data_IF_026747582515
#
_entry.id   IF_026747582515
#
_cell.length_a   1.000
_cell.length_b   1.000
_cell.length_c   1.000
_cell.angle_alpha   90.00
_cell.angle_beta   90.00
_cell.angle_gamma   90.00
#
_symmetry.space_group_name_H-M   'P 1'
#
loop_
_entity.id
_entity.type
_entity.pdbx_description
1 polymer ?
#
# COMPACT_ATOMS: atom_id res chain seq x y z
N UNK A 1 17.22 42.57 22.10
CA UNK A 1 16.75 42.43 20.35
C UNK A 1 18.01 41.57 20.31
N UNK A 2 19.17 41.24 20.31
CA UNK A 2 19.62 40.34 19.72
C UNK A 2 20.00 38.68 20.06
N UNK A 3 18.70 38.52 21.18
CA UNK A 3 18.90 37.11 21.66
C UNK A 3 17.07 36.37 20.88
N UNK A 4 16.94 37.14 19.77
CA UNK A 4 16.06 36.42 18.65
C UNK A 4 16.82 35.99 17.50
N UNK A 5 17.79 37.06 17.28
CA UNK A 5 18.41 36.90 16.26
C UNK A 5 19.07 35.37 15.68
N UNK A 6 20.16 35.08 17.63
CA UNK A 6 20.42 34.09 17.36
C UNK A 6 19.72 32.53 17.30
N UNK A 7 18.62 32.67 17.84
CA UNK A 7 17.84 31.44 17.98
C UNK A 7 17.50 31.36 15.97
N UNK A 8 17.22 31.99 15.75
CA UNK A 8 17.02 32.15 14.01
C UNK A 8 18.30 31.67 13.55
N UNK A 9 19.55 32.08 13.38
CA UNK A 9 20.61 31.57 13.22
C UNK A 9 20.66 30.28 13.36
N UNK A 10 20.78 29.71 14.45
CA UNK A 10 20.63 28.39 15.20
C UNK A 10 19.91 27.29 14.13
N UNK A 11 18.52 27.84 13.67
CA UNK A 11 17.72 27.70 13.48
C UNK A 11 18.00 27.19 11.79
N UNK A 12 18.31 27.71 10.77
CA UNK A 12 19.15 27.99 9.78
C UNK A 12 20.22 26.66 9.56
N UNK A 13 21.16 26.57 11.16
CA UNK A 13 22.20 25.87 10.66
C UNK A 13 21.78 24.20 10.85
N UNK A 14 20.75 23.92 11.74
CA UNK A 14 20.46 22.98 12.10
C UNK A 14 19.60 22.18 10.64
N UNK A 15 18.51 22.95 9.74
CA UNK A 15 18.05 22.97 8.63
C UNK A 15 19.51 22.37 7.31
N UNK A 16 20.27 23.01 7.81
CA UNK A 16 21.37 23.03 6.40
C UNK A 16 21.93 21.59 6.90
N UNK A 17 22.26 21.60 8.17
CA UNK A 17 23.21 20.27 8.66
C UNK A 17 22.40 19.49 8.07
N UNK A 18 21.21 18.85 8.16
CA UNK A 18 19.77 17.93 8.26
C UNK A 18 19.71 17.59 6.65
N UNK A 19 19.78 18.58 5.74
CA UNK A 19 19.87 17.90 4.41
C UNK A 19 21.55 17.51 3.80
N UNK A 20 22.41 18.12 4.23
CA UNK A 20 23.85 17.57 4.44
C UNK A 20 24.26 16.14 4.80
N UNK A 21 23.51 15.89 6.40
CA UNK A 21 23.82 14.39 6.55
C UNK A 21 22.96 13.51 6.04
N UNK A 22 22.17 13.58 5.23
CA UNK A 22 21.16 12.40 4.49
C UNK A 22 22.45 12.13 3.32
N UNK A 23 22.32 10.71 3.68
CA UNK A 23 23.62 9.72 2.47
C UNK A 23 23.08 10.41 1.01
N UNK A 24 23.47 10.42 -0.24
CA UNK A 24 23.08 10.02 -1.11
C UNK A 24 22.23 8.70 -1.32
N UNK A 25 21.07 8.52 -1.39
CA UNK A 25 20.38 7.49 -2.09
C UNK A 25 21.02 6.83 -3.08
N UNK A 26 22.44 6.30 -3.15
CA UNK A 26 22.75 5.75 -4.43
C UNK A 26 21.83 4.66 -5.42
N UNK A 27 20.72 4.91 -5.73
CA UNK A 27 19.78 3.98 -6.87
C UNK A 27 20.66 2.94 -7.13
N UNK A 28 20.77 1.81 -7.14
CA UNK A 28 21.34 0.64 -7.26
C UNK A 28 20.08 0.39 -8.24
N UNK A 29 20.30 0.69 -9.48
CA UNK A 29 19.35 0.14 -10.17
C UNK A 29 19.92 -0.96 -10.98
N UNK A 30 18.60 -1.74 -10.58
CA UNK A 30 18.90 -3.28 -11.43
C UNK A 30 19.34 -3.37 -12.29
N UNK A 31 20.39 -4.57 -13.10
CA UNK A 31 20.68 -4.18 -13.99
C UNK A 31 19.36 -5.32 -14.44
N UNK A 32 18.99 -4.75 -15.88
CA UNK A 32 17.69 -5.51 -16.78
C UNK A 32 18.05 -6.79 -16.85
N UNK A 33 18.56 -7.67 -16.61
CA UNK A 33 18.42 -9.21 -17.22
C UNK A 33 17.01 -9.37 -17.88
N UNK A 34 16.57 -9.77 -18.76
CA UNK A 34 15.63 -10.09 -19.32
C UNK A 34 15.33 -11.43 -19.41
N UNK A 35 14.26 -11.61 -18.81
CA UNK A 35 14.12 -13.46 -18.60
C UNK A 35 13.33 -13.88 -20.22
N UNK A 36 13.73 -14.78 -20.60
CA UNK A 36 13.65 -15.17 -22.03
C UNK A 36 12.07 -15.52 -22.56
N UNK A 37 11.29 -14.75 -22.81
CA UNK A 37 9.97 -15.24 -22.83
C UNK A 37 9.47 -16.43 -23.82
N UNK A 38 9.44 -17.55 -23.25
CA UNK A 38 9.05 -18.80 -23.97
C UNK A 38 7.49 -18.44 -24.07
N UNK A 39 6.47 -18.66 -24.57
CA UNK A 39 5.13 -19.11 -25.04
C UNK A 39 5.20 -20.45 -24.50
N UNK A 40 3.81 -20.44 -24.35
CA UNK A 40 2.26 -21.10 -24.19
C UNK A 40 1.57 -21.32 -23.31
N UNK A 41 0.09 -21.50 -23.97
CA UNK A 41 -0.68 -22.41 -22.84
C UNK A 41 -1.50 -22.01 -21.81
N UNK A 42 -2.87 -21.48 -22.56
CA UNK A 42 -4.16 -21.15 -21.48
C UNK A 42 -3.76 -21.87 -20.39
N UNK A 43 -3.58 -21.16 -18.97
CA UNK A 43 -3.93 -21.55 -17.95
C UNK A 43 -3.94 -20.08 -17.10
N UNK A 44 -5.17 -19.48 -16.03
CA UNK A 44 -5.32 -18.71 -14.90
C UNK A 44 -3.55 -18.63 -14.80
N UNK A 45 -3.19 -17.63 -14.78
CA UNK A 45 -1.62 -16.80 -14.60
C UNK A 45 -1.74 -17.15 -13.04
N UNK A 46 -1.42 -17.90 -12.76
CA UNK A 46 -0.86 -17.74 -11.45
C UNK A 46 0.37 -17.36 -10.94
N UNK A 47 0.56 -15.73 -11.32
CA UNK A 47 1.20 -15.37 -11.43
C UNK A 47 2.48 -15.79 -10.43
N UNK A 48 3.51 -16.14 -10.70
CA UNK A 48 4.68 -16.69 -9.92
C UNK A 48 5.41 -16.18 -9.11
N UNK A 49 5.10 -15.20 -8.04
CA UNK A 49 5.07 -14.41 -7.02
C UNK A 49 6.69 -14.51 -6.65
N UNK A 50 7.50 -13.76 -6.50
CA UNK A 50 8.67 -14.02 -5.51
C UNK A 50 8.35 -14.00 -4.28
N UNK A 51 9.10 -14.89 -3.44
CA UNK A 51 9.34 -14.52 -2.07
C UNK A 51 9.18 -13.15 -1.74
N UNK A 52 9.80 -12.44 -2.36
CA UNK A 52 9.89 -10.46 -1.95
C UNK A 52 8.33 -10.43 -2.50
N UNK A 53 8.59 -10.56 -3.91
CA UNK A 53 6.97 -9.87 -4.28
C UNK A 53 5.71 -10.34 -3.69
N UNK A 54 5.50 -11.36 -3.23
CA UNK A 54 4.71 -11.90 -2.14
C UNK A 54 4.53 -11.38 -0.73
N UNK A 55 5.70 -11.07 -0.14
CA UNK A 55 5.73 -10.28 1.13
C UNK A 55 5.32 -8.70 0.64
N UNK A 56 5.43 -7.90 -0.33
CA UNK A 56 4.79 -6.71 -0.58
C UNK A 56 3.58 -7.21 -1.03
N UNK A 57 2.90 -8.09 -1.35
CA UNK A 57 1.69 -7.90 -1.84
C UNK A 57 0.81 -8.39 -0.46
N UNK A 58 1.37 -8.83 0.36
CA UNK A 58 0.61 -9.66 1.82
C UNK A 58 1.01 -8.12 2.56
N UNK A 59 1.78 -7.32 2.63
CA UNK A 59 1.74 -5.75 3.33
C UNK A 59 0.91 -5.16 2.94
N UNK A 60 0.77 -4.85 1.52
CA UNK A 60 -0.32 -4.09 0.88
C UNK A 60 -1.80 -4.32 1.25
N UNK A 61 -2.78 -6.07 1.33
CA UNK A 61 -2.98 -6.36 1.64
C UNK A 61 -3.45 -6.60 3.64
N UNK A 62 -2.38 -6.39 4.15
CA UNK A 62 -2.82 -6.16 5.67
C UNK A 62 -3.26 -4.84 5.76
N UNK A 63 -2.27 -3.75 5.01
CA UNK A 63 -2.50 -2.26 5.02
C UNK A 63 -4.08 -1.77 4.72
N UNK A 64 -4.19 -2.70 4.11
CA UNK A 64 -5.92 -2.02 3.19
C UNK A 64 -7.07 -2.88 4.05
N UNK A 65 -7.10 -4.11 4.62
CA UNK A 65 -7.70 -4.35 5.72
C UNK A 65 -7.44 -3.61 7.26
N UNK A 66 -6.18 -2.70 7.48
CA UNK A 66 -6.49 -2.15 8.50
C UNK A 66 -7.46 -0.74 8.59
N UNK A 67 -7.36 -0.31 6.63
CA UNK A 67 -7.70 0.65 6.40
C UNK A 67 -9.46 0.67 6.80
N UNK A 68 -9.60 -0.76 6.04
CA UNK A 68 -11.13 -1.04 6.16
C UNK A 68 -11.97 -0.86 7.27
N UNK A 69 -10.83 -1.80 7.96
CA UNK A 69 -11.42 -1.78 9.78
C UNK A 69 -11.78 -0.26 10.66
N UNK A 70 -10.94 0.11 10.59
CA UNK A 70 -11.38 1.81 10.93
C UNK A 70 -12.32 2.38 10.41
N UNK A 71 -13.20 1.60 8.96
CA UNK A 71 -14.26 2.85 8.82
C UNK A 71 -15.06 1.79 8.95
N UNK A 72 -15.03 0.82 9.51
CA UNK A 72 -16.44 -0.54 10.01
C UNK A 72 -16.32 -0.23 11.31
N UNK A 73 -17.77 -0.38 11.80
CA UNK A 73 -17.85 -0.80 12.83
C UNK A 73 -17.36 -2.56 13.26
N UNK A 74 -17.80 -2.66 14.62
CA UNK A 74 -17.32 -4.23 15.03
C UNK A 74 -18.33 -5.33 14.77
N UNK A 75 -18.88 -4.79 14.40
CA UNK A 75 -20.64 -6.24 13.95
C UNK A 75 -20.31 -5.93 12.32
N UNK A 76 -19.82 -5.01 12.05
CA UNK A 76 -19.36 -5.56 10.26
C UNK A 76 -18.07 -5.54 10.04
N UNK A 77 -17.31 -5.33 10.56
CA UNK A 77 -16.00 -6.07 10.68
C UNK A 77 -16.21 -7.68 11.20
N UNK A 78 -17.10 -8.33 11.61
CA UNK A 78 -16.96 -9.65 12.37
C UNK A 78 -17.72 -10.51 10.98
N UNK A 79 -18.76 -9.88 10.30
CA UNK A 79 -19.48 -10.05 9.46
C UNK A 79 -18.77 -10.04 7.75
N UNK A 80 -17.86 -9.00 7.75
CA UNK A 80 -16.82 -9.12 6.49
C UNK A 80 -16.13 -10.24 6.66
N UNK A 81 -15.35 -10.49 7.94
CA UNK A 81 -14.59 -11.74 8.13
C UNK A 81 -15.36 -12.86 7.71
N UNK A 82 -16.48 -13.25 7.85
CA UNK A 82 -17.53 -14.31 7.87
C UNK A 82 -17.62 -14.76 6.27
N UNK A 83 -17.87 -13.55 5.60
CA UNK A 83 -18.17 -13.81 4.26
C UNK A 83 -16.94 -13.71 3.62
N UNK A 84 -16.18 -13.12 4.00
CA UNK A 84 -14.21 -13.34 3.01
C UNK A 84 -13.83 -14.36 3.29
N UNK A 85 -14.27 -15.43 4.82
CA UNK A 85 -13.92 -17.10 5.06
C UNK A 85 -15.07 -17.87 4.06
N UNK A 86 -16.43 -17.40 3.80
CA UNK A 86 -17.03 -18.17 3.32
C UNK A 86 -16.50 -17.91 1.46
N UNK A 87 -15.28 -17.20 1.17
CA UNK A 87 -15.12 -17.44 -0.43
C UNK A 87 -15.76 -16.49 -1.21
N UNK A 88 -16.58 -15.62 -0.68
CA UNK A 88 -16.65 -13.84 -1.27
C UNK A 88 -15.54 -12.78 -1.19
N UNK A 89 -15.40 -12.57 -2.47
CA UNK A 89 -14.03 -11.69 -2.94
C UNK A 89 -14.23 -10.04 -2.09
N UNK A 90 -13.08 -9.32 -1.76
CA UNK A 90 -13.44 -8.08 -1.06
C UNK A 90 -14.59 -7.57 -1.45
N UNK A 91 -15.01 -6.92 -2.41
CA UNK A 91 -16.18 -6.15 -3.51
C UNK A 91 -17.38 -7.00 -3.02
N UNK A 92 -17.68 -8.21 -3.20
CA UNK A 92 -18.52 -8.88 -2.80
C UNK A 92 -19.22 -8.86 -1.09
N UNK A 93 -18.00 -8.92 -0.27
CA UNK A 93 -18.10 -9.19 1.05
C UNK A 93 -18.89 -7.45 1.71
N UNK A 94 -18.09 -6.52 0.98
CA UNK A 94 -18.62 -5.31 1.36
C UNK A 94 -19.74 -5.08 0.38
N UNK A 95 -20.41 -5.24 -0.55
CA UNK A 95 -21.92 -5.28 -1.21
C UNK A 95 -22.59 -5.56 -0.11
N UNK A 96 -22.29 -6.86 0.73
CA UNK A 96 -23.25 -7.62 1.35
C UNK A 96 -23.33 -6.87 2.75
N UNK A 97 -22.66 -6.55 3.07
CA UNK A 97 -22.28 -5.39 4.39
C UNK A 97 -23.61 -4.70 4.66
N UNK A 98 -24.10 -4.10 3.62
CA UNK A 98 -25.26 -3.11 3.50
C UNK A 98 -24.39 -2.29 4.58
N UNK A 99 -24.01 -1.24 4.11
CA UNK A 99 -23.14 -0.08 4.73
C UNK A 99 -23.81 1.06 4.39
N UNK A 100 -23.93 2.38 5.23
CA UNK A 100 -24.44 3.69 4.56
C UNK A 100 -23.05 3.87 3.72
N UNK A 101 -24.21 4.99 3.01
CA UNK A 101 -23.40 5.15 1.85
C UNK A 101 -22.03 5.67 1.66
N UNK A 102 -21.85 6.67 2.62
CA UNK A 102 -20.67 7.15 2.75
C UNK A 102 -19.57 6.26 3.16
N UNK A 103 -19.66 5.49 4.26
CA UNK A 103 -19.04 4.08 4.36
C UNK A 103 -18.51 3.38 2.93
N UNK A 104 -19.14 3.00 2.45
CA UNK A 104 -19.36 2.67 1.12
C UNK A 104 -18.51 2.94 0.29
N UNK A 105 -18.40 4.69 -0.35
CA UNK A 105 -18.00 5.00 -1.19
C UNK A 105 -16.17 5.36 -0.24
N UNK A 106 -16.13 5.44 1.17
CA UNK A 106 -15.09 5.84 1.33
C UNK A 106 -14.10 3.99 1.96
N UNK A 107 -14.94 2.96 1.73
CA UNK A 107 -14.37 1.68 1.45
C UNK A 107 -13.71 1.09 0.32
N UNK A 108 -14.59 1.71 -1.39
CA UNK A 108 -14.64 1.62 -2.23
C UNK A 108 -13.34 2.85 -2.86
N UNK A 109 -12.64 3.93 -1.87
CA UNK A 109 -11.95 4.53 -2.51
C UNK A 109 -10.83 3.75 -1.80
N UNK A 110 -10.38 3.27 -0.60
CA UNK A 110 -9.65 2.58 0.35
C UNK A 110 -9.09 1.71 -0.72
N UNK A 111 -10.24 0.71 -1.05
CA UNK A 111 -9.96 -0.21 -2.28
C UNK A 111 -9.30 -0.12 -3.47
N UNK A 112 -9.52 1.30 -4.23
CA UNK A 112 -8.96 1.37 -5.63
C UNK A 112 -7.58 2.05 -5.14
N UNK A 113 -7.44 3.02 -4.17
CA UNK A 113 -6.26 3.35 -3.72
C UNK A 113 -5.19 2.21 -3.29
N UNK A 114 -5.50 1.24 -2.86
CA UNK A 114 -4.64 -0.26 -2.22
C UNK A 114 -4.75 -0.64 -4.04
N UNK A 115 -5.41 -1.05 -4.74
CA UNK A 115 -5.26 -1.44 -6.01
C UNK A 115 -4.40 -0.59 -6.89
N UNK A 116 -3.93 0.75 -6.87
CA UNK A 116 -3.04 1.81 -7.32
C UNK A 116 -1.87 0.87 -6.56
N UNK A 117 -1.62 0.99 -5.19
CA UNK A 117 -0.77 0.89 -4.33
C UNK A 117 0.29 -0.74 -5.00
N UNK A 118 -0.77 -1.49 -5.19
CA UNK A 118 -0.75 -2.92 -5.45
C UNK A 118 0.08 -2.77 -7.13
N UNK A 119 -0.55 -2.22 -7.60
CA UNK A 119 0.39 -1.97 -9.36
C UNK A 119 0.93 -1.38 -9.11
N UNK A 120 1.66 -0.16 -8.16
CA UNK A 120 3.25 0.50 -8.57
C UNK A 120 4.07 -0.76 -8.03
N UNK A 121 3.77 -1.32 -6.67
CA UNK A 121 4.58 -2.08 -5.82
C UNK A 121 4.92 -3.33 -7.05
N UNK A 122 4.00 -3.53 -7.86
CA UNK A 122 4.17 -4.69 -9.23
C UNK A 122 5.07 -4.50 -10.38
N UNK A 123 4.56 -3.04 -10.78
CA UNK A 123 5.11 -2.10 -11.96
C UNK A 123 6.27 -1.92 -11.65
N UNK A 124 6.94 -1.69 -10.33
CA UNK A 124 8.47 -1.75 -9.86
C UNK A 124 9.43 -2.85 -9.90
N UNK A 125 9.03 -4.03 -9.97
CA UNK A 125 9.65 -4.97 -10.11
C UNK A 125 9.72 -5.67 -11.77
#
# INVERSE_FOLDING_TARGET
MFRYLTKWLFLWVVIIGTVFLLPDIVNALPNQSQPNIMTAANNTRVMELTPRQRQMMQAVNQGRNRAISKVLEESQQKKLIKLLRGGDSLNQAVDKLKLSDEESEMIQAIIQLYYLKMKAVTANF
#
